data_IF_908964540331
#
_entry.id   IF_908964540331
#
_cell.length_a   1.000
_cell.length_b   1.000
_cell.length_c   1.000
_cell.angle_alpha   90.00
_cell.angle_beta   90.00
_cell.angle_gamma   90.00
#
_symmetry.space_group_name_H-M   'P 1'
#
loop_
_entity.id
_entity.type
_entity.pdbx_description
1 polymer ?
#
# COMPACT_ATOMS: atom_id res chain seq x y z
N UNK A 1 -7.17 2.76 -5.98
CA UNK A 1 -5.40 2.82 -6.85
C UNK A 1 -4.57 2.00 -6.01
N UNK A 2 -4.27 0.75 -7.26
CA UNK A 2 -3.32 0.19 -6.40
C UNK A 2 -1.92 0.65 -6.42
N UNK A 3 -1.13 0.45 -5.24
CA UNK A 3 -0.08 1.20 -4.82
C UNK A 3 1.26 0.85 -5.82
N UNK A 4 1.16 -0.43 -5.98
CA UNK A 4 2.03 -1.29 -7.63
C UNK A 4 2.16 -0.83 -8.56
N UNK A 5 1.15 -0.39 -9.37
CA UNK A 5 0.59 0.42 -10.71
C UNK A 5 1.67 1.66 -10.33
N UNK A 6 1.36 2.59 -9.26
CA UNK A 6 1.79 3.43 -9.83
C UNK A 6 3.15 3.73 -9.32
N UNK A 7 4.13 2.78 -8.55
CA UNK A 7 5.23 2.49 -8.23
C UNK A 7 6.33 2.47 -9.64
N UNK A 8 5.31 1.33 -10.46
CA UNK A 8 6.04 0.77 -11.75
C UNK A 8 5.80 2.03 -12.64
N UNK A 9 4.76 2.86 -12.84
CA UNK A 9 4.83 4.15 -13.56
C UNK A 9 5.71 5.12 -13.29
N UNK A 10 5.54 5.16 -12.33
CA UNK A 10 7.13 6.43 -11.76
C UNK A 10 8.30 6.00 -12.07
N UNK A 11 8.81 4.91 -11.45
CA UNK A 11 9.99 4.19 -11.90
C UNK A 11 10.55 3.83 -13.66
N UNK A 12 9.43 3.69 -14.15
CA UNK A 12 9.29 3.80 -15.83
C UNK A 12 9.66 5.08 -16.02
N UNK A 13 8.65 6.26 -15.70
CA UNK A 13 9.13 7.53 -16.26
C UNK A 13 10.41 8.29 -15.85
N UNK A 14 10.87 7.36 -14.66
CA UNK A 14 12.11 7.96 -13.92
C UNK A 14 13.14 7.12 -14.70
N UNK A 15 13.33 6.11 -15.32
CA UNK A 15 14.15 5.88 -16.37
C UNK A 15 14.31 6.64 -17.18
N UNK A 16 12.95 6.34 -18.33
CA UNK A 16 13.01 7.09 -19.58
C UNK A 16 13.51 8.31 -19.53
N UNK A 17 13.03 9.18 -17.84
CA UNK A 17 13.66 10.81 -18.17
C UNK A 17 15.11 10.51 -17.71
N UNK A 18 15.57 9.74 -17.06
CA UNK A 18 17.09 9.74 -16.67
C UNK A 18 17.18 10.36 -15.19
N UNK A 19 16.04 10.38 -14.63
CA UNK A 19 15.66 10.84 -13.22
C UNK A 19 15.75 9.91 -11.79
N UNK A 20 15.61 10.46 -10.54
CA UNK A 20 15.25 9.37 -9.43
C UNK A 20 13.92 9.67 -9.24
N UNK A 21 12.78 8.62 -9.00
CA UNK A 21 12.02 8.45 -8.48
C UNK A 21 11.17 9.43 -7.48
N UNK A 22 12.53 9.72 -6.19
CA UNK A 22 12.03 10.93 -5.41
C UNK A 22 12.12 12.38 -5.93
N UNK A 23 12.41 12.47 -7.02
CA UNK A 23 12.62 14.01 -8.30
C UNK A 23 11.71 13.46 -8.26
N UNK A 24 10.98 12.85 -8.86
CA UNK A 24 9.61 12.84 -9.44
C UNK A 24 8.34 13.45 -8.45
N UNK A 25 8.54 12.75 -7.31
CA UNK A 25 7.70 13.05 -6.13
C UNK A 25 7.70 14.14 -5.93
N UNK A 26 9.39 14.98 -6.00
CA UNK A 26 9.20 16.09 -5.21
C UNK A 26 8.84 16.87 -6.37
N UNK A 27 8.58 16.93 -7.96
CA UNK A 27 8.58 18.12 -8.47
C UNK A 27 7.11 18.08 -8.64
N UNK A 28 6.55 16.89 -8.37
CA UNK A 28 4.85 16.61 -8.95
C UNK A 28 4.11 16.71 -7.11
N UNK A 29 4.33 16.56 -6.43
CA UNK A 29 3.97 16.38 -4.84
C UNK A 29 4.54 17.06 -3.97
N UNK A 30 5.85 18.25 -4.20
CA UNK A 30 6.43 18.49 -3.06
C UNK A 30 7.28 17.50 -1.97
N UNK A 31 6.59 16.20 -2.22
CA UNK A 31 7.18 15.33 -1.27
C UNK A 31 8.23 14.12 -1.81
N UNK A 32 9.59 14.42 -1.49
CA UNK A 32 10.18 13.21 -1.86
C UNK A 32 10.46 11.80 -1.23
N UNK A 33 10.01 12.09 -0.16
CA UNK A 33 9.86 10.77 0.53
C UNK A 33 8.35 9.96 0.68
N UNK A 34 7.77 10.25 -0.54
CA UNK A 34 6.03 9.74 -1.26
C UNK A 34 6.68 8.43 -1.86
N UNK A 35 7.94 8.41 -2.33
CA UNK A 35 8.23 7.26 -3.34
C UNK A 35 8.00 6.17 -2.60
N UNK A 36 9.57 6.47 -1.29
CA UNK A 36 9.92 5.30 -0.12
C UNK A 36 8.55 4.84 0.45
N UNK A 37 7.35 5.49 1.45
CA UNK A 37 6.43 5.75 1.80
C UNK A 37 5.58 4.49 0.90
N UNK A 38 5.05 4.71 -0.33
CA UNK A 38 4.67 3.65 -1.13
C UNK A 38 5.22 2.29 -0.94
N UNK A 39 6.77 2.18 -1.35
CA UNK A 39 7.32 1.13 -1.32
C UNK A 39 7.15 0.35 0.03
N UNK A 40 7.34 1.03 0.98
CA UNK A 40 7.14 0.16 2.22
C UNK A 40 5.49 -0.37 2.57
N UNK A 41 4.48 0.54 2.32
CA UNK A 41 3.80 0.06 2.01
C UNK A 41 3.36 -1.19 1.59
N UNK A 42 3.61 -1.36 0.55
CA UNK A 42 3.24 -3.11 -0.13
C UNK A 42 3.98 -3.80 0.47
N UNK A 43 5.58 -3.19 1.11
CA UNK A 43 5.89 -4.72 2.13
C UNK A 43 5.17 -5.33 2.94
N UNK A 44 4.81 -3.90 3.92
CA UNK A 44 3.95 -4.30 5.07
C UNK A 44 2.52 -4.91 4.81
N UNK A 45 1.92 -4.33 3.47
CA UNK A 45 0.55 -5.26 3.34
C UNK A 45 0.50 -6.28 3.40
N UNK A 46 1.38 -7.28 3.16
CA UNK A 46 0.39 -8.84 3.76
C UNK A 46 0.66 -9.25 5.00
N UNK A 47 1.91 -8.56 5.74
CA UNK A 47 2.29 -9.14 7.09
C UNK A 47 1.11 -8.19 8.05
N UNK A 48 0.57 -7.48 7.75
CA UNK A 48 -1.02 -6.80 8.02
C UNK A 48 -2.06 -7.40 8.12
N UNK A 49 -2.17 -8.03 6.75
CA UNK A 49 -3.06 -8.63 6.57
C UNK A 49 -3.22 -10.15 7.62
N UNK A 50 -1.99 -10.76 7.04
CA UNK A 50 -2.00 -11.63 7.96
C UNK A 50 -2.28 -11.69 9.18
N UNK A 51 -1.57 -10.54 9.90
CA UNK A 51 -1.84 -10.38 11.29
C UNK A 51 -3.29 -9.96 11.84
N UNK A 52 -3.85 -9.36 10.94
CA UNK A 52 -5.20 -9.19 10.92
C UNK A 52 -6.10 -10.40 10.39
N UNK A 53 -6.18 -11.37 9.87
CA UNK A 53 -6.50 -12.41 9.44
C UNK A 53 -6.13 -13.32 10.88
N UNK A 54 -5.44 -13.53 11.48
CA UNK A 54 -4.92 -14.34 12.76
C UNK A 54 -6.15 -13.44 13.34
N UNK A 55 -5.91 -11.97 14.19
CA UNK A 55 -6.60 -11.66 14.96
C UNK A 55 -8.37 -11.71 14.72
N UNK A 56 -8.50 -12.15 13.54
CA UNK A 56 -9.79 -12.22 13.26
C UNK A 56 -10.50 -13.93 13.30
N UNK A 57 -9.65 -14.43 13.00
CA UNK A 57 -9.90 -16.03 13.71
C UNK A 57 -9.87 -16.64 14.92
N UNK A 58 -8.86 -15.66 15.97
CA UNK A 58 -8.46 -15.42 17.60
C UNK A 58 -10.19 -14.99 17.88
N UNK A 59 -10.32 -13.81 17.22
CA UNK A 59 -11.94 -13.23 17.92
C UNK A 59 -12.72 -13.45 16.78
N UNK A 60 -13.61 -14.51 16.90
CA UNK A 60 -14.55 -14.79 15.62
C UNK A 60 -15.75 -14.09 16.75
N UNK A 61 -16.24 -13.37 15.64
CA UNK A 61 -18.06 -12.69 16.05
C UNK A 61 -19.15 -13.62 16.47
N UNK A 62 -18.86 -13.39 17.90
CA UNK A 62 -19.96 -14.37 18.18
C UNK A 62 -21.36 -13.78 17.20
N UNK A 63 -22.19 -15.28 16.92
CA UNK A 63 -23.35 -14.90 16.34
C UNK A 63 -24.28 -14.40 16.75
N UNK A 64 -24.36 -12.94 16.62
CA UNK A 64 -25.98 -12.45 17.23
C UNK A 64 -26.49 -12.10 16.23
N UNK A 65 -26.80 -12.46 14.98
CA UNK A 65 -27.47 -11.78 13.91
C UNK A 65 -27.87 -13.37 13.50
N UNK A 66 -27.84 -14.19 13.63
CA UNK A 66 -29.06 -15.76 13.39
C UNK A 66 -30.48 -15.55 13.48
N UNK A 67 -30.95 -14.67 14.24
CA UNK A 67 -32.09 -15.03 14.59
C UNK A 67 -32.71 -13.44 14.50
N UNK A 68 -32.57 -13.31 13.69
CA UNK A 68 -33.78 -11.79 13.65
C UNK A 68 -34.79 -11.76 11.80
N UNK A 69 -35.42 -13.22 11.52
CA UNK A 69 -36.18 -13.10 10.66
C UNK A 69 -37.20 -14.48 10.94
#
# INVERSE_FOLDING_TARGET
MDPNIIIADIERYARDAGLKPTTICQLALGNPRYFDRLRSRIGRFPEEAERLRQWMAEHPIPDSKAKAS
#
